data_IF_200784981035
#
_entry.id   IF_200784981035
#
_cell.length_a   1.000
_cell.length_b   1.000
_cell.length_c   1.000
_cell.angle_alpha   90.00
_cell.angle_beta   90.00
_cell.angle_gamma   90.00
#
_symmetry.space_group_name_H-M   'P 1'
#
loop_
_entity.id
_entity.type
_entity.pdbx_description
1 polymer ?
#
# COMPACT_ATOMS: atom_id res chain seq x y z
N UNK A 1 0.12 -11.39 1.48
CA UNK A 1 0.74 -10.19 1.96
C UNK A 1 1.59 -9.71 1.82
N UNK A 2 1.68 -8.50 1.56
CA UNK A 2 2.76 -7.80 1.21
C UNK A 2 3.52 -7.01 2.65
N UNK A 3 4.95 -6.96 2.79
CA UNK A 3 6.03 -6.55 3.78
C UNK A 3 6.57 -5.42 3.46
N UNK A 4 6.61 -4.38 4.27
CA UNK A 4 7.82 -3.78 4.08
C UNK A 4 8.21 -2.74 5.30
N UNK A 5 9.83 -2.62 5.57
CA UNK A 5 10.25 -2.40 6.60
C UNK A 5 10.57 -0.79 5.89
N UNK A 6 10.43 0.39 6.59
CA UNK A 6 10.92 1.92 6.16
C UNK A 6 11.84 2.06 6.42
N UNK A 7 11.80 3.33 5.57
CA UNK A 7 13.75 3.68 5.62
C UNK A 7 14.18 3.52 7.04
N UNK A 8 13.70 4.07 8.09
CA UNK A 8 14.74 4.09 9.63
C UNK A 8 14.49 3.04 9.85
N UNK A 9 14.03 1.99 9.57
CA UNK A 9 13.66 0.14 10.06
C UNK A 9 12.79 0.38 11.73
N UNK A 10 12.01 1.96 12.15
CA UNK A 10 11.45 1.46 12.64
C UNK A 10 10.19 1.15 12.54
N UNK A 11 9.51 1.49 11.29
CA UNK A 11 7.66 1.32 11.06
C UNK A 11 7.98 -0.03 9.78
N UNK A 12 7.23 -1.27 10.63
CA UNK A 12 6.64 -2.36 9.65
C UNK A 12 4.94 -2.18 9.39
N UNK A 13 4.94 -2.29 7.74
CA UNK A 13 3.91 -1.67 6.95
C UNK A 13 3.61 -3.54 6.68
N UNK A 14 2.71 -3.84 7.08
CA UNK A 14 1.84 -5.12 5.99
C UNK A 14 0.57 -4.55 5.62
N UNK A 15 0.18 -5.16 4.59
CA UNK A 15 -1.12 -4.87 3.51
C UNK A 15 -1.74 -6.07 2.99
N UNK A 16 -2.78 -6.43 2.79
CA UNK A 16 -3.40 -7.53 2.37
C UNK A 16 -5.06 -7.49 1.78
N UNK A 17 -5.58 -7.99 0.43
CA UNK A 17 -6.78 -8.09 0.00
C UNK A 17 -7.19 -9.52 0.57
N UNK A 18 -8.17 -8.94 1.30
CA UNK A 18 -8.92 -10.11 2.55
C UNK A 18 -10.28 -11.12 1.79
N UNK A 19 -10.72 -9.92 1.52
CA UNK A 19 -12.06 -10.44 1.03
C UNK A 19 -12.90 -8.94 0.00
N UNK A 20 -13.72 -9.42 -0.20
CA UNK A 20 -15.07 -8.63 -1.03
C UNK A 20 -16.11 -8.20 0.69
N UNK A 21 -16.13 -6.64 0.27
CA UNK A 21 -16.43 -5.57 1.64
C UNK A 21 -18.17 -6.73 1.47
N UNK A 22 -18.83 -7.25 0.60
CA UNK A 22 -20.21 -7.89 0.73
C UNK A 22 -20.10 -8.88 -0.52
N UNK A 23 -19.64 -9.89 -0.18
CA UNK A 23 -19.04 -11.45 -0.53
C UNK A 23 -20.28 -11.76 -1.66
N UNK A 24 -21.35 -11.71 -1.54
CA UNK A 24 -22.60 -12.31 -2.30
C UNK A 24 -23.22 -11.31 -2.89
N UNK A 25 -22.66 -10.21 -3.09
CA UNK A 25 -23.18 -9.38 -4.47
C UNK A 25 -22.12 -8.84 -5.58
N UNK A 26 -22.96 -8.16 -6.35
CA UNK A 26 -22.14 -7.21 -7.54
C UNK A 26 -21.06 -6.32 -7.35
N UNK A 27 -21.12 -6.13 -5.71
CA UNK A 27 -19.75 -4.75 -5.90
C UNK A 27 -18.81 -5.50 -5.60
N UNK A 28 -17.71 -4.83 -6.11
CA UNK A 28 -15.85 -4.72 -6.35
C UNK A 28 -15.50 -4.17 -5.06
N UNK A 29 -15.66 -3.49 -4.11
CA UNK A 29 -15.14 -3.09 -3.03
C UNK A 29 -14.15 -4.51 -2.38
N UNK A 30 -12.70 -3.94 -2.09
CA UNK A 30 -12.07 -4.83 -1.81
C UNK A 30 -11.44 -4.57 -0.01
N UNK A 31 -12.06 -5.47 0.56
CA UNK A 31 -11.53 -5.73 2.20
C UNK A 31 -9.52 -5.57 2.54
N UNK A 32 -9.01 -3.97 2.46
CA UNK A 32 -7.55 -3.80 2.92
C UNK A 32 -7.53 -4.11 4.15
N UNK A 33 -6.56 -5.38 4.75
CA UNK A 33 -6.10 -5.46 5.57
C UNK A 33 -5.18 -4.62 5.74
N UNK A 34 -4.27 -3.95 6.80
CA UNK A 34 -3.56 -3.51 7.06
C UNK A 34 -2.83 -3.52 8.30
N UNK A 35 -1.62 -4.05 8.63
CA UNK A 35 -1.25 -3.87 10.04
C UNK A 35 0.28 -2.66 9.81
N UNK A 36 0.26 -2.30 11.14
CA UNK A 36 1.17 -1.11 11.55
C UNK A 36 2.05 -1.82 12.51
N UNK A 37 3.63 -1.88 12.62
CA UNK A 37 3.99 -2.16 13.94
C UNK A 37 5.15 -1.12 14.23
N UNK A 38 5.25 -0.48 15.30
CA UNK A 38 6.30 0.43 15.43
C UNK A 38 6.77 0.41 17.62
N UNK A 39 8.06 0.02 17.68
CA UNK A 39 8.18 0.31 19.09
C UNK A 39 7.51 -0.11 19.81
N UNK A 40 7.35 -1.50 19.38
CA UNK A 40 6.31 -1.82 20.84
C UNK A 40 4.43 -1.83 20.16
N UNK A 41 4.41 -0.68 19.32
CA UNK A 41 3.03 -0.17 19.46
C UNK A 41 2.41 -1.51 18.24
N UNK A 42 1.31 -1.74 18.06
CA UNK A 42 0.52 -2.23 16.81
C UNK A 42 -0.95 -1.91 16.61
N UNK A 43 -1.12 -1.75 15.16
CA UNK A 43 -2.38 -1.46 14.88
C UNK A 43 -2.98 -2.09 13.57
N UNK A 44 -3.60 -2.82 13.51
CA UNK A 44 -4.37 -3.84 12.32
C UNK A 44 -6.28 -3.37 12.34
N UNK A 45 -6.16 -3.43 11.17
CA UNK A 45 -7.49 -3.11 10.29
C UNK A 45 -7.61 -3.52 9.23
N UNK A 46 -9.25 -3.38 9.47
CA UNK A 46 -9.58 -4.10 7.95
C UNK A 46 -10.50 -3.32 7.46
N UNK A 47 -11.14 -2.73 5.99
CA UNK A 47 -11.68 -1.49 5.61
C UNK A 47 -11.86 -1.51 4.09
N UNK A 48 -12.72 -1.31 3.44
CA UNK A 48 -13.08 -1.58 2.29
C UNK A 48 -12.46 -0.27 1.58
N UNK A 49 -11.41 -0.18 1.25
CA UNK A 49 -10.62 0.89 1.28
C UNK A 49 -10.20 0.89 -0.44
N UNK A 50 -10.20 0.06 -0.99
CA UNK A 50 -9.84 -0.15 -2.15
C UNK A 50 -11.19 -0.83 -3.64
N UNK A 51 -11.37 -0.39 -5.04
CA UNK A 51 -11.76 -1.56 -6.02
C UNK A 51 -11.04 -2.34 -6.40
N UNK A 52 -11.55 -3.60 -7.27
CA UNK A 52 -11.03 -4.20 -7.89
C UNK A 52 -10.34 -3.84 -9.01
N UNK A 53 -10.31 -2.53 -9.51
CA UNK A 53 -9.99 -1.85 -10.70
C UNK A 53 -8.75 -1.31 -10.51
N UNK A 54 -8.50 -0.90 -8.80
CA UNK A 54 -7.50 -0.13 -8.02
C UNK A 54 -5.97 -1.01 -8.06
N UNK A 55 -6.72 -2.23 -8.22
CA UNK A 55 -5.51 -3.79 -7.83
C UNK A 55 -4.95 -3.30 -8.96
N UNK A 56 -5.16 -3.33 -10.10
CA UNK A 56 -4.78 -3.31 -11.57
C UNK A 56 -4.51 -1.78 -11.60
N UNK A 57 -4.84 -0.85 -11.27
CA UNK A 57 -3.93 0.20 -11.02
C UNK A 57 -2.62 0.60 -10.30
N UNK A 58 -2.93 -0.20 -8.80
CA UNK A 58 -1.36 -0.91 -8.25
C UNK A 58 -0.40 -1.42 -8.82
N UNK A 59 -0.83 -2.52 -9.60
CA UNK A 59 0.26 -3.56 -10.29
C UNK A 59 0.71 -3.01 -11.54
N UNK A 60 -0.40 -1.77 -12.41
CA UNK A 60 0.41 -0.89 -13.84
C UNK A 60 1.98 -0.31 -12.34
N UNK A 61 1.19 0.48 -11.83
CA UNK A 61 1.93 1.70 -10.86
C UNK A 61 3.27 1.02 -10.81
N UNK A 62 3.10 -0.52 -9.57
CA UNK A 62 4.42 -0.80 -9.29
C UNK A 62 5.50 -1.49 -10.80
N UNK A 63 4.67 -1.94 -11.77
CA UNK A 63 4.87 -2.44 -12.79
C UNK A 63 5.60 -1.76 -13.15
N UNK A 64 5.91 0.07 -13.51
CA UNK A 64 6.37 0.63 -14.60
C UNK A 64 7.57 1.01 -13.71
N UNK A 65 7.92 0.73 -12.19
CA UNK A 65 8.39 1.60 -11.15
C UNK A 65 9.65 0.19 -11.58
N UNK A 66 8.86 -1.01 -11.33
CA UNK A 66 9.75 -2.34 -11.73
C UNK A 66 10.36 -1.81 -13.33
N UNK A 67 10.41 -1.48 -14.12
CA UNK A 67 11.24 -1.51 -15.22
C UNK A 67 11.83 0.05 -15.65
N UNK A 68 12.19 0.80 -14.15
CA UNK A 68 12.56 1.88 -13.70
C UNK A 68 11.98 3.37 -15.03
N UNK A 69 10.60 3.06 -15.13
CA UNK A 69 9.82 3.89 -15.63
C UNK A 69 8.96 5.08 -14.86
N UNK A 70 8.67 6.00 -15.20
CA UNK A 70 7.99 7.19 -14.48
C UNK A 70 6.52 6.19 -14.65
N UNK A 71 5.67 5.93 -13.57
CA UNK A 71 4.52 5.56 -14.01
C UNK A 71 3.03 7.15 -14.28
N UNK A 72 2.56 6.45 -14.71
CA UNK A 72 1.49 7.80 -15.08
C UNK A 72 1.19 9.08 -14.33
N UNK A 73 1.10 8.38 -13.00
CA UNK A 73 0.47 9.42 -12.13
C UNK A 73 2.08 9.28 -10.56
N UNK A 74 2.44 10.27 -10.75
CA UNK A 74 3.45 10.23 -9.48
C UNK A 74 2.43 9.71 -8.13
N UNK A 75 1.53 10.02 -8.17
CA UNK A 75 0.97 10.03 -6.72
C UNK A 75 -0.33 9.13 -6.80
N UNK A 76 -0.57 7.67 -6.30
CA UNK A 76 -2.09 7.21 -5.94
C UNK A 76 -2.72 7.38 -5.22
N UNK A 77 -4.30 7.92 -5.66
CA UNK A 77 -5.71 8.35 -5.29
C UNK A 77 -6.24 7.23 -5.49
N UNK A 78 -7.23 7.16 -4.18
CA UNK A 78 -8.46 6.01 -4.62
C UNK A 78 -9.51 6.64 -4.15
N UNK A 79 -11.03 6.39 -4.81
CA UNK A 79 -12.32 6.91 -4.34
C UNK A 79 -12.19 6.86 -2.72
N UNK A 80 -11.97 5.70 -1.84
CA UNK A 80 -11.97 5.66 -0.57
C UNK A 80 -10.29 6.11 -0.05
N UNK A 81 -10.21 7.60 0.40
CA UNK A 81 -9.22 8.48 0.87
C UNK A 81 -8.10 7.98 1.78
N UNK A 82 -8.68 6.35 2.42
CA UNK A 82 -8.05 5.88 3.78
C UNK A 82 -6.35 5.22 3.03
N UNK A 83 -6.29 5.08 1.66
CA UNK A 83 -4.61 4.20 1.26
C UNK A 83 -4.48 5.45 -0.25
N UNK A 84 -3.19 5.41 0.01
CA UNK A 84 -2.22 6.14 -0.81
C UNK A 84 -1.01 6.44 -0.87
N UNK A 85 -0.51 5.89 -2.20
CA UNK A 85 1.05 5.61 -2.89
C UNK A 85 1.63 6.94 -3.34
N UNK A 86 3.22 7.43 -3.36
CA UNK A 86 3.56 8.42 -4.25
C UNK A 86 5.03 8.06 -4.16
N UNK A 87 5.11 8.29 -5.95
CA UNK A 87 6.61 7.87 -6.26
C UNK A 87 7.29 9.13 -5.65
N UNK A 88 8.83 8.86 -4.79
CA UNK A 88 9.60 9.94 -4.63
C UNK A 88 10.48 10.14 -5.35
N UNK A 89 11.47 9.04 -5.37
CA UNK A 89 12.83 9.10 -6.48
C UNK A 89 13.18 7.48 -6.81
N UNK A 90 13.94 7.80 -7.94
CA UNK A 90 14.74 6.41 -8.49
C UNK A 90 15.86 6.83 -8.24
N UNK A 91 17.03 6.14 -7.30
CA UNK A 91 18.20 6.99 -7.31
C UNK A 91 19.42 5.11 -7.21
N UNK A 92 20.21 4.91 -7.73
CA UNK A 92 21.03 3.77 -7.78
C UNK A 92 19.73 2.28 -7.75
N UNK A 93 19.38 2.32 -8.35
CA UNK A 93 18.63 0.90 -8.82
C UNK A 93 17.26 0.56 -7.50
N UNK A 94 17.46 1.90 -6.60
CA UNK A 94 16.29 1.66 -5.56
C UNK A 94 15.56 2.75 -5.99
N UNK A 95 13.90 2.44 -5.86
CA UNK A 95 13.17 3.13 -5.51
C UNK A 95 12.59 3.36 -4.50
N UNK A 96 12.17 5.18 -4.16
CA UNK A 96 12.11 5.84 -3.05
C UNK A 96 10.32 5.87 -3.62
N UNK A 97 9.28 5.39 -2.30
CA UNK A 97 7.86 5.78 -2.28
C UNK A 97 7.61 5.82 -0.88
N UNK A 98 6.36 6.93 -1.04
CA UNK A 98 5.90 6.78 0.67
C UNK A 98 4.62 6.06 0.28
N UNK A 99 4.07 5.67 1.42
CA UNK A 99 2.28 5.07 1.23
C UNK A 99 2.19 5.86 2.89
N UNK A 100 0.72 6.52 2.37
CA UNK A 100 -0.15 7.09 3.23
C UNK A 100 -1.07 6.64 4.12
N UNK A 101 -1.18 5.88 5.23
CA UNK A 101 -2.83 6.10 6.14
C UNK A 101 -3.58 6.62 6.11
N UNK A 102 -4.60 6.95 6.11
CA UNK A 102 -5.79 8.12 6.95
C UNK A 102 -7.03 7.68 6.92
N UNK A 103 -7.40 8.31 8.14
CA UNK A 103 -9.27 8.10 8.05
C UNK A 103 -9.30 6.71 8.97
N UNK A 104 -10.01 5.59 8.26
CA UNK A 104 -10.17 4.42 8.60
C UNK A 104 -9.18 3.72 9.20
N UNK A 105 -7.70 3.96 8.01
CA UNK A 105 -6.54 3.00 8.31
C UNK A 105 -5.80 3.66 9.10
N UNK A 106 -5.81 4.60 9.73
CA UNK A 106 -4.67 5.76 10.40
C UNK A 106 -5.20 5.19 11.86
N UNK A 107 -3.80 4.55 12.23
CA UNK A 107 -2.86 4.27 13.49
C UNK A 107 -3.57 5.49 14.60
N UNK A 108 -3.68 4.59 15.59
CA UNK A 108 -4.45 5.67 17.09
C UNK A 108 -2.65 5.55 17.67
N UNK A 109 -1.72 5.64 17.14
CA UNK A 109 -0.69 6.19 18.28
C UNK A 109 0.13 6.81 16.90
N UNK A 110 1.31 7.92 17.36
CA UNK A 110 1.63 8.63 16.57
C UNK A 110 3.28 7.68 16.25
N UNK A 111 3.70 8.32 14.66
CA UNK A 111 4.80 8.10 14.60
C UNK A 111 6.11 8.62 14.98
N UNK A 112 7.09 7.41 15.65
CA UNK A 112 8.53 8.34 16.63
C UNK A 112 9.20 8.77 15.59
N UNK A 113 10.17 9.74 16.09
CA UNK A 113 11.10 10.23 15.33
C UNK A 113 11.77 9.21 14.24
N UNK A 114 12.00 9.42 12.91
CA UNK A 114 12.28 11.17 12.53
C UNK A 114 10.85 11.78 11.79
N UNK A 115 10.01 10.64 12.04
CA UNK A 115 8.73 10.76 11.50
C UNK A 115 7.46 12.00 12.27
N UNK A 116 8.22 12.04 13.78
CA UNK A 116 7.63 13.36 14.67
C UNK A 116 6.84 14.38 14.14
N UNK A 117 7.38 14.73 13.26
CA UNK A 117 7.37 16.62 12.19
C UNK A 117 6.17 16.29 11.10
N UNK A 118 5.56 15.14 11.09
CA UNK A 118 4.42 14.80 10.19
C UNK A 118 3.05 14.88 10.73
N UNK A 119 2.06 15.78 10.04
CA UNK A 119 0.86 15.75 10.54
C UNK A 119 -0.06 14.17 10.27
N UNK A 120 0.42 13.76 9.47
CA UNK A 120 -0.12 12.81 8.59
C UNK A 120 0.67 10.95 9.21
N UNK A 121 -0.01 10.11 8.79
CA UNK A 121 0.91 8.47 8.76
C UNK A 121 1.08 8.61 7.10
N UNK A 122 2.31 9.39 6.95
CA UNK A 122 3.10 8.66 5.71
C UNK A 122 4.27 8.19 5.95
N UNK A 123 4.13 7.03 5.42
CA UNK A 123 5.78 6.49 5.54
C UNK A 123 6.57 6.04 4.57
N UNK A 124 7.60 6.16 4.57
CA UNK A 124 8.87 6.29 3.32
C UNK A 124 9.44 5.23 3.01
N UNK A 125 9.54 4.26 1.82
CA UNK A 125 10.08 2.72 1.53
C UNK A 125 11.16 3.08 0.63
N UNK A 126 12.20 2.27 0.97
CA UNK A 126 13.21 2.07 -0.29
C UNK A 126 12.85 0.52 -0.64
N UNK A 127 12.68 0.60 -2.34
CA UNK A 127 11.98 -0.65 -2.53
C UNK A 127 12.99 -0.77 -3.58
N UNK A 128 13.83 -2.31 -3.60
CA UNK A 128 15.05 -3.46 -4.45
C UNK A 128 14.09 -4.05 -5.24
N UNK A 129 14.66 -4.62 -6.71
CA UNK A 129 14.22 -5.07 -7.29
C UNK A 129 13.16 -6.38 -7.14
N UNK A 130 13.84 -6.80 -5.79
CA UNK A 130 13.20 -8.05 -4.86
C UNK A 130 12.09 -7.66 -4.54
N UNK A 131 12.20 -6.61 -3.98
CA UNK A 131 10.84 -6.13 -3.36
C UNK A 131 9.71 -5.67 -4.35
N UNK A 132 10.11 -5.11 -5.63
CA UNK A 132 9.19 -4.77 -6.58
C UNK A 132 8.75 -6.50 -6.85
N UNK A 133 9.23 -6.90 -7.66
CA UNK A 133 9.27 -8.44 -7.76
C UNK A 133 8.24 -9.35 -7.15
N UNK A 134 8.25 -8.81 -5.47
CA UNK A 134 7.35 -9.52 -4.16
C UNK A 134 6.34 -9.14 -4.21
N UNK A 135 6.03 -7.66 -4.21
CA UNK A 135 4.92 -6.54 -4.29
C UNK A 135 4.00 -7.33 -6.36
N UNK A 136 4.65 -7.15 -7.06
CA UNK A 136 3.90 -7.65 -8.34
C UNK A 136 3.44 -8.99 -8.25
N UNK A 137 4.05 -9.88 -7.76
CA UNK A 137 3.55 -11.40 -7.52
C UNK A 137 2.47 -10.95 -6.90
N UNK A 138 2.20 -10.51 -5.83
CA UNK A 138 1.09 -10.40 -4.52
C UNK A 138 -0.35 -10.12 -4.97
N UNK A 139 0.17 -8.97 -5.75
CA UNK A 139 -1.04 -8.06 -6.28
C UNK A 139 -1.60 -8.64 -7.91
N UNK A 140 -0.61 -9.03 -8.59
CA UNK A 140 -1.04 -10.43 -9.64
C UNK A 140 -2.00 -11.95 -8.66
N UNK A 141 -1.49 -12.01 -7.69
CA UNK A 141 -2.42 -13.04 -7.23
C UNK A 141 -3.65 -12.88 -6.78
N UNK A 142 -3.55 -11.64 -6.00
CA UNK A 142 -4.83 -10.64 -5.38
C UNK A 142 -6.31 -10.42 -6.73
N UNK A 143 -5.35 -9.88 -7.82
CA UNK A 143 -6.44 -9.98 -8.89
C UNK A 143 -6.95 -11.07 -9.75
N UNK A 144 -6.19 -12.26 -9.69
CA UNK A 144 -6.66 -13.72 -9.89
C UNK A 144 -7.46 -14.22 -9.03
N UNK A 145 -7.31 -13.32 -7.84
CA UNK A 145 -8.14 -14.59 -6.67
C UNK A 145 -9.31 -13.41 -6.45
N UNK A 146 -9.13 -12.46 -6.98
CA UNK A 146 -10.69 -11.26 -6.52
C UNK A 146 -10.83 -10.48 -7.91
N UNK A 147 -11.34 -11.41 -9.05
CA UNK A 147 -12.09 -10.86 -10.80
C UNK A 147 -12.56 -9.79 -10.31
N UNK A 148 -13.46 -8.90 -11.39
CA UNK A 148 -14.75 -8.31 -11.58
C UNK A 148 -15.59 -9.34 -11.38
N UNK A 149 -16.62 -8.74 -10.59
CA UNK A 149 -18.06 -8.75 -10.19
C UNK A 149 -18.65 -8.87 -11.50
N UNK A 150 -20.00 -9.25 -12.38
CA UNK A 150 -21.09 -9.13 -12.96
C UNK A 150 -22.45 -9.14 -12.83
#
# INVERSE_FOLDING_TARGET
MIELTDITKTVNLQFNIVGYEFPNSKDDWCLLKVIVQQSGNRFEKTDPALEIADLRTLYNWFNDLSKSQLPSDAKLRFTEPCFSLAFISYKNQIVTISITLSCELEPDFCLDAPYELQDNWTIFFKLSKDNLATILKHLKQWIVKFPYRT
#
